data_IF_622651134863
#
_entry.id   IF_622651134863
#
_cell.length_a   1.000
_cell.length_b   1.000
_cell.length_c   1.000
_cell.angle_alpha   90.00
_cell.angle_beta   90.00
_cell.angle_gamma   90.00
#
_symmetry.space_group_name_H-M   'P 1'
#
loop_
_entity.id
_entity.type
_entity.pdbx_description
1 polymer ?
#
# COMPACT_ATOMS: atom_id res chain seq x y z
N UNK A 1 -4.70 19.57 1.53
CA UNK A 1 -4.89 18.08 1.18
C UNK A 1 -3.50 16.96 1.84
N UNK A 2 -2.87 17.00 0.67
CA UNK A 2 -1.27 16.58 1.36
C UNK A 2 -0.89 16.33 2.43
N UNK A 3 -0.31 17.73 3.00
CA UNK A 3 0.13 18.10 4.55
C UNK A 3 -0.91 17.86 5.59
N UNK A 4 -2.46 17.90 5.28
CA UNK A 4 -3.31 17.11 6.27
C UNK A 4 -2.99 15.80 6.64
N UNK A 5 -2.45 15.10 5.60
CA UNK A 5 -2.12 13.63 5.50
C UNK A 5 -0.89 13.05 5.84
N UNK A 6 0.11 13.70 5.63
CA UNK A 6 1.23 13.75 6.17
C UNK A 6 1.23 14.33 7.69
N UNK A 7 0.89 14.93 8.03
CA UNK A 7 0.33 15.34 9.86
C UNK A 7 0.10 14.01 10.24
N UNK A 8 -1.18 13.69 9.65
CA UNK A 8 -2.44 12.57 10.35
C UNK A 8 -1.52 11.62 10.07
N UNK A 9 -0.25 10.77 9.15
CA UNK A 9 0.22 9.89 9.83
C UNK A 9 1.59 9.94 10.29
N UNK A 10 1.79 10.74 10.69
CA UNK A 10 2.87 10.88 12.00
C UNK A 10 2.34 11.03 13.32
N UNK A 11 0.99 11.32 13.39
CA UNK A 11 0.42 11.53 14.30
C UNK A 11 -0.31 9.64 14.63
N UNK A 12 -0.35 9.32 13.62
CA UNK A 12 -1.16 7.61 13.82
C UNK A 12 0.57 7.18 14.48
N UNK A 13 1.17 6.79 13.72
CA UNK A 13 2.61 6.18 13.81
C UNK A 13 3.20 6.65 15.61
N UNK A 14 3.00 7.80 15.70
CA UNK A 14 3.68 8.16 17.10
C UNK A 14 2.44 7.50 18.20
N UNK A 15 1.27 7.96 17.68
CA UNK A 15 0.31 7.19 19.23
C UNK A 15 0.46 5.83 19.18
N UNK A 16 0.82 4.98 18.46
CA UNK A 16 0.76 3.82 18.02
C UNK A 16 2.05 2.83 18.01
N UNK A 17 3.18 4.12 18.96
CA UNK A 17 4.69 3.35 19.20
C UNK A 17 5.60 3.28 18.11
N UNK A 18 4.95 3.56 17.25
CA UNK A 18 6.53 3.46 15.95
C UNK A 18 6.88 4.62 16.46
N UNK A 19 8.41 4.37 15.63
CA UNK A 19 9.67 5.11 16.12
C UNK A 19 10.06 5.88 14.97
N UNK A 20 10.19 6.93 14.37
CA UNK A 20 10.42 7.47 12.98
C UNK A 20 11.81 6.90 12.84
N UNK A 21 12.06 6.45 11.53
CA UNK A 21 13.58 5.57 11.34
C UNK A 21 14.03 6.37 10.14
N UNK A 22 14.79 7.04 9.55
CA UNK A 22 15.36 7.78 8.47
C UNK A 22 15.76 6.60 7.34
N UNK A 23 15.76 6.13 6.75
CA UNK A 23 16.39 5.29 5.24
C UNK A 23 16.89 6.37 4.34
N UNK A 24 18.51 5.82 4.13
CA UNK A 24 19.01 6.85 3.14
C UNK A 24 18.55 6.42 1.33
N UNK A 25 18.83 7.80 0.74
CA UNK A 25 18.46 8.08 -0.20
C UNK A 25 19.50 7.12 -1.01
N UNK A 26 21.08 7.18 -1.07
CA UNK A 26 21.88 6.68 -1.65
C UNK A 26 21.74 5.07 -1.05
N UNK A 27 21.58 4.35 -1.55
CA UNK A 27 21.73 2.59 -1.07
C UNK A 27 22.73 1.67 -2.32
N UNK A 28 23.55 0.81 -1.95
CA UNK A 28 24.30 -0.35 -2.57
C UNK A 28 23.09 -1.38 -3.09
N UNK A 29 22.30 -1.54 -2.90
CA UNK A 29 21.04 -2.67 -2.87
C UNK A 29 19.72 -2.08 -3.78
N UNK A 30 19.33 -2.84 -4.27
CA UNK A 30 17.71 -2.74 -4.74
C UNK A 30 16.74 -3.53 -3.60
N UNK A 31 15.98 -2.51 -3.01
CA UNK A 31 14.77 -3.23 -2.33
C UNK A 31 13.83 -3.86 -3.15
N UNK A 32 13.62 -4.18 -4.60
CA UNK A 32 12.65 -4.56 -5.18
C UNK A 32 13.24 -5.07 -6.54
N UNK A 33 12.64 -6.38 -6.93
CA UNK A 33 12.92 -6.99 -8.03
C UNK A 33 12.96 -6.63 -9.24
N UNK A 34 12.81 -5.02 -9.29
CA UNK A 34 12.49 -4.41 -10.39
C UNK A 34 13.89 -4.28 -11.27
N UNK A 35 13.70 -3.88 -12.35
CA UNK A 35 14.69 -3.87 -13.48
C UNK A 35 15.60 -2.76 -13.65
N UNK A 36 15.01 -1.73 -13.38
CA UNK A 36 16.04 -0.38 -13.61
C UNK A 36 15.85 0.48 -12.23
N UNK A 37 17.41 0.96 -12.13
CA UNK A 37 17.32 1.72 -10.92
C UNK A 37 18.04 3.05 -10.95
N UNK A 38 18.11 4.25 -10.74
CA UNK A 38 18.45 5.26 -11.08
C UNK A 38 20.06 5.32 -10.23
N UNK A 39 20.97 5.13 -10.94
CA UNK A 39 22.19 4.97 -10.84
C UNK A 39 22.94 6.21 -10.53
N UNK A 40 24.10 6.17 -9.53
CA UNK A 40 25.13 7.29 -9.64
C UNK A 40 26.05 7.06 -9.06
N UNK A 41 27.68 8.04 -9.47
CA UNK A 41 28.72 7.62 -9.20
C UNK A 41 28.47 8.08 -7.83
N UNK A 42 29.45 7.23 -6.98
CA UNK A 42 29.43 7.60 -4.91
C UNK A 42 31.15 7.38 -4.85
N UNK A 43 31.58 8.16 -5.23
CA UNK A 43 33.36 8.42 -4.90
C UNK A 43 34.30 7.22 -5.85
N UNK A 44 33.71 6.88 -6.63
CA UNK A 44 34.32 5.87 -7.64
C UNK A 44 34.04 4.71 -8.01
N UNK A 45 32.31 4.19 -7.20
CA UNK A 45 31.41 2.98 -6.92
C UNK A 45 30.37 3.28 -7.29
N UNK A 46 29.26 2.38 -7.29
CA UNK A 46 28.55 2.42 -8.05
C UNK A 46 27.29 2.83 -6.63
N UNK A 47 26.17 3.96 -6.65
CA UNK A 47 25.63 3.77 -5.93
C UNK A 47 23.84 4.08 -5.94
N UNK A 48 23.26 3.74 -6.08
CA UNK A 48 21.56 3.76 -6.49
C UNK A 48 21.00 4.65 -5.56
N UNK A 49 19.90 5.28 -6.08
CA UNK A 49 18.43 5.98 -5.47
C UNK A 49 17.67 4.99 -5.38
N UNK A 50 17.07 5.07 -3.84
CA UNK A 50 16.73 4.21 -3.22
C UNK A 50 14.86 4.01 -3.86
N UNK A 51 14.81 2.65 -3.57
CA UNK A 51 13.22 2.17 -4.08
C UNK A 51 12.28 1.85 -2.31
N UNK A 52 13.07 1.86 -1.93
CA UNK A 52 12.04 1.55 -0.74
C UNK A 52 12.89 2.10 0.83
N UNK A 53 12.25 2.20 1.70
CA UNK A 53 13.08 2.28 3.23
C UNK A 53 13.17 0.80 3.69
N UNK A 54 12.68 -0.12 3.24
CA UNK A 54 12.25 -1.89 3.71
C UNK A 54 13.39 -2.34 4.43
N UNK A 55 14.62 -2.42 3.51
CA UNK A 55 15.82 -2.95 3.90
C UNK A 55 16.58 -2.21 5.35
N UNK A 56 16.26 -1.12 5.25
CA UNK A 56 16.47 -0.32 6.75
C UNK A 56 16.14 -0.33 7.72
N UNK A 57 14.59 -0.25 7.49
CA UNK A 57 13.96 -0.58 9.17
C UNK A 57 13.13 -1.44 8.90
N UNK A 58 13.69 -3.09 8.44
CA UNK A 58 13.75 -4.27 9.21
C UNK A 58 14.97 -4.27 9.74
N UNK A 59 16.09 -4.11 9.82
CA UNK A 59 17.18 -3.71 10.63
C UNK A 59 16.81 -2.51 11.54
N UNK A 60 16.21 -1.57 11.58
CA UNK A 60 15.80 -1.02 12.67
C UNK A 60 14.63 -1.33 13.42
N UNK A 61 13.94 -2.43 13.04
CA UNK A 61 12.60 -3.02 13.85
C UNK A 61 13.53 -4.03 14.49
N UNK A 62 14.16 -4.64 13.92
CA UNK A 62 15.32 -5.99 15.39
C UNK A 62 15.95 -4.65 16.64
N UNK A 63 16.10 -3.77 16.30
CA UNK A 63 16.36 -3.04 17.58
C UNK A 63 15.52 -2.48 18.06
N UNK A 64 14.59 -1.36 17.64
CA UNK A 64 13.76 -0.64 17.73
C UNK A 64 12.26 -0.90 18.17
N UNK A 65 11.82 -2.47 17.30
CA UNK A 65 10.74 -2.63 17.18
C UNK A 65 9.91 -1.68 16.42
N UNK A 66 8.83 -1.43 16.78
CA UNK A 66 7.63 -0.72 15.27
C UNK A 66 8.39 0.55 15.22
N UNK A 67 8.98 1.07 13.81
CA UNK A 67 9.47 1.69 13.32
C UNK A 67 8.47 1.94 11.78
N UNK A 68 8.43 3.28 11.34
CA UNK A 68 8.69 3.66 10.21
C UNK A 68 9.47 4.95 9.83
N UNK A 69 9.09 5.24 7.98
CA UNK A 69 9.66 6.06 7.32
C UNK A 69 8.89 6.68 6.50
N UNK A 70 9.29 7.61 6.49
CA UNK A 70 8.40 8.57 5.48
C UNK A 70 9.31 9.48 4.44
N UNK A 71 9.93 9.29 3.14
CA UNK A 71 11.11 9.73 2.66
C UNK A 71 10.47 9.85 0.91
N UNK A 72 11.27 10.40 0.32
CA UNK A 72 11.54 10.34 -0.82
C UNK A 72 12.22 9.00 -1.52
N UNK A 73 11.34 8.09 -2.50
CA UNK A 73 11.50 6.79 -3.03
C UNK A 73 11.80 7.07 -4.74
N UNK A 74 12.57 6.49 -5.40
CA UNK A 74 12.86 6.39 -6.84
C UNK A 74 12.66 4.90 -7.87
N UNK A 75 11.66 5.41 -8.75
CA UNK A 75 11.16 4.01 -9.83
C UNK A 75 11.67 4.72 -11.10
N UNK A 76 12.74 3.70 -11.56
CA UNK A 76 13.10 4.61 -12.65
C UNK A 76 12.77 4.02 -13.93
N UNK A 77 11.21 3.23 -13.82
CA UNK A 77 10.72 2.57 -15.15
C UNK A 77 9.93 3.97 -15.53
N UNK A 78 9.53 3.72 -16.99
CA UNK A 78 9.29 4.32 -17.98
C UNK A 78 7.52 4.08 -17.60
N UNK A 79 6.79 4.64 -16.71
CA UNK A 79 5.20 4.33 -16.55
C UNK A 79 4.52 5.52 -17.30
N UNK A 80 3.25 4.89 -18.24
CA UNK A 80 2.72 6.13 -18.84
C UNK A 80 1.44 6.26 -17.86
N UNK A 81 0.62 5.77 -16.92
CA UNK A 81 -0.09 5.41 -16.27
C UNK A 81 0.03 7.04 -15.08
N UNK A 82 -1.75 7.53 -14.98
CA UNK A 82 -1.81 8.51 -13.57
C UNK A 82 -1.50 7.97 -12.76
N UNK A 83 -0.97 6.78 -12.20
CA UNK A 83 -0.49 6.61 -10.77
C UNK A 83 0.30 6.65 -10.91
N UNK A 84 1.54 6.57 -11.62
CA UNK A 84 2.83 5.91 -11.35
C UNK A 84 3.92 7.00 -11.35
N UNK A 85 4.72 7.54 -10.48
CA UNK A 85 5.46 8.47 -10.15
C UNK A 85 6.93 8.26 -10.59
N UNK A 86 8.25 8.52 -11.16
CA UNK A 86 9.55 7.87 -10.78
C UNK A 86 10.30 8.77 -9.95
N UNK A 87 9.63 9.50 -8.82
CA UNK A 87 10.17 10.16 -7.27
C UNK A 87 8.82 10.11 -7.20
N UNK A 88 8.36 9.78 -5.82
CA UNK A 88 7.32 9.87 -4.47
C UNK A 88 7.82 10.12 -3.04
N UNK A 89 7.01 10.92 -2.32
CA UNK A 89 7.09 10.23 -0.27
C UNK A 89 6.50 8.49 -0.70
N UNK A 90 6.75 8.03 -0.20
CA UNK A 90 6.60 6.89 0.60
C UNK A 90 6.79 6.33 2.24
N UNK A 91 5.48 6.23 2.35
CA UNK A 91 5.13 6.22 4.12
C UNK A 91 5.29 4.11 3.57
N UNK A 92 6.19 3.84 4.39
CA UNK A 92 6.90 2.41 4.68
C UNK A 92 7.02 2.25 6.22
N UNK A 93 6.34 1.38 6.81
CA UNK A 93 6.28 0.80 8.39
C UNK A 93 6.48 -0.63 8.79
N UNK A 94 7.33 -0.78 9.43
CA UNK A 94 7.84 -2.45 9.79
C UNK A 94 7.63 -2.68 11.58
N UNK A 95 6.75 -3.56 11.51
CA UNK A 95 6.49 -3.93 12.75
C UNK A 95 6.40 -5.31 13.03
N UNK A 96 7.12 -6.24 13.97
CA UNK A 96 8.10 -7.48 13.81
C UNK A 96 7.22 -7.80 15.09
N UNK A 97 6.80 -9.49 15.35
CA UNK A 97 4.99 -9.86 16.02
C UNK A 97 3.83 -9.51 16.10
N UNK A 98 4.20 -9.44 14.71
CA UNK A 98 2.21 -9.04 14.57
C UNK A 98 1.65 -10.09 13.69
N UNK A 99 0.72 -10.56 13.65
CA UNK A 99 -0.02 -11.49 12.75
C UNK A 99 -0.19 -11.40 11.38
N UNK A 100 -0.92 -11.70 10.73
CA UNK A 100 -1.52 -11.27 9.20
C UNK A 100 -2.98 -10.36 9.58
N UNK A 101 -3.68 -11.11 10.64
CA UNK A 101 -4.94 -10.10 10.68
C UNK A 101 -5.22 -8.68 11.69
N UNK A 102 -3.74 -8.88 12.97
CA UNK A 102 -3.15 -7.82 13.18
C UNK A 102 -2.85 -6.64 12.44
N UNK A 103 -1.72 -6.84 11.32
CA UNK A 103 -1.47 -5.99 10.39
C UNK A 103 -2.90 -5.60 9.46
N UNK A 104 -3.75 -6.05 8.97
CA UNK A 104 -5.32 -6.05 8.29
C UNK A 104 -5.70 -4.94 9.27
N UNK A 105 -6.01 -5.29 10.52
CA UNK A 105 -6.14 -3.93 11.60
C UNK A 105 -5.23 -3.02 11.94
N UNK A 106 -4.50 -2.84 11.61
CA UNK A 106 -3.44 -1.55 11.62
C UNK A 106 -3.66 -0.63 10.47
N UNK A 107 -3.35 -1.12 9.46
CA UNK A 107 -3.62 -1.12 8.21
C UNK A 107 -5.01 -0.44 7.91
N UNK A 108 -6.05 -0.80 8.92
CA UNK A 108 -7.56 0.02 8.42
C UNK A 108 -7.32 1.14 9.48
N UNK A 109 -7.14 1.03 10.52
CA UNK A 109 -6.55 2.03 11.41
C UNK A 109 -6.01 2.93 10.59
N UNK A 110 -4.91 2.76 10.32
CA UNK A 110 -4.20 4.02 9.42
C UNK A 110 -5.13 4.69 8.64
N UNK A 111 -5.50 4.33 7.35
CA UNK A 111 -6.30 4.94 6.58
C UNK A 111 -7.60 5.06 6.96
N UNK A 112 -8.15 4.92 8.02
CA UNK A 112 -8.99 5.69 9.11
C UNK A 112 -8.91 6.79 9.21
N UNK A 113 -7.77 6.95 10.25
CA UNK A 113 -6.59 8.05 10.20
C UNK A 113 -6.60 9.10 9.50
N UNK A 114 -5.76 8.75 8.65
CA UNK A 114 -5.56 9.27 7.48
C UNK A 114 -6.64 10.70 6.69
N UNK A 115 -8.21 9.42 7.08
CA UNK A 115 -9.72 9.95 6.26
C UNK A 115 -9.81 11.28 7.04
N UNK A 116 -9.94 10.44 8.66
CA UNK A 116 -10.40 11.66 9.92
C UNK A 116 -9.49 13.25 9.51
N UNK A 117 -8.14 12.41 9.53
CA UNK A 117 -7.27 13.84 9.26
C UNK A 117 -7.22 15.12 8.29
N UNK A 118 -7.80 14.51 7.25
CA UNK A 118 -8.06 14.94 5.97
C UNK A 118 -9.28 15.84 5.99
N UNK A 119 -10.13 15.26 6.50
CA UNK A 119 -11.88 15.95 6.96
C UNK A 119 -11.61 17.10 8.04
N UNK A 120 -10.89 16.82 9.36
CA UNK A 120 -10.73 17.65 10.34
C UNK A 120 -9.73 18.98 9.65
N UNK A 121 -8.77 18.54 9.25
CA UNK A 121 -7.77 19.94 8.71
C UNK A 121 -7.67 20.28 7.11
N UNK A 122 -8.47 19.88 6.01
CA UNK A 122 -8.49 20.31 5.14
C UNK A 122 -9.62 20.60 4.47
N UNK A 123 -11.05 20.83 5.55
CA UNK A 123 -12.34 21.15 4.85
C UNK A 123 -12.33 21.90 3.81
N UNK A 124 -11.30 23.42 4.11
CA UNK A 124 -11.33 24.35 3.35
C UNK A 124 -11.04 23.99 1.34
N UNK A 125 -10.04 23.37 1.83
CA UNK A 125 -9.44 22.47 0.37
C UNK A 125 -10.40 21.79 -0.20
N UNK A 126 -10.85 20.93 0.57
CA UNK A 126 -11.88 19.76 0.10
C UNK A 126 -13.07 20.34 -0.83
N UNK A 127 -13.87 21.37 -0.34
CA UNK A 127 -14.50 22.40 -0.32
C UNK A 127 -14.16 22.96 -1.68
N UNK A 128 -13.04 23.68 -2.12
CA UNK A 128 -12.01 24.44 -3.12
C UNK A 128 -12.11 23.63 -4.49
N UNK A 129 -12.07 22.02 -3.98
CA UNK A 129 -11.98 21.36 -4.73
C UNK A 129 -13.53 19.91 -5.61
N UNK A 130 -14.14 20.59 -4.91
CA UNK A 130 -15.70 20.06 -5.02
C UNK A 130 -16.04 18.77 -4.74
N UNK A 131 -15.00 18.24 -3.86
CA UNK A 131 -14.72 16.92 -3.53
C UNK A 131 -16.49 16.30 -2.38
N UNK A 132 -16.51 15.65 -3.03
CA UNK A 132 -17.70 15.21 -2.55
C UNK A 132 -16.96 14.23 -1.08
N UNK A 133 -17.47 14.55 0.41
CA UNK A 133 -16.70 13.74 1.22
C UNK A 133 -18.14 12.45 1.87
N UNK A 134 -19.00 12.40 1.14
CA UNK A 134 -19.38 11.38 2.12
C UNK A 134 -19.19 10.11 2.05
N UNK A 135 -18.55 9.80 0.85
CA UNK A 135 -17.83 8.23 0.93
C UNK A 135 -17.18 8.18 2.32
N UNK A 136 -15.94 9.48 2.03
CA UNK A 136 -14.95 9.39 3.02
C UNK A 136 -15.55 9.09 4.36
N UNK A 137 -16.43 9.74 4.92
CA UNK A 137 -17.36 9.46 6.35
C UNK A 137 -17.73 8.00 6.33
N UNK A 138 -18.35 7.52 5.42
CA UNK A 138 -18.79 6.22 5.59
C UNK A 138 -17.61 5.31 5.69
N UNK A 139 -16.17 5.60 4.99
CA UNK A 139 -15.31 4.85 5.11
C UNK A 139 -14.40 4.50 6.76
N UNK A 140 -14.79 5.46 7.33
CA UNK A 140 -14.66 5.76 8.72
C UNK A 140 -15.18 4.84 9.58
N UNK A 141 -16.72 4.84 9.34
CA UNK A 141 -17.70 4.66 9.92
C UNK A 141 -17.60 2.56 9.96
N UNK A 142 -17.47 2.40 8.96
CA UNK A 142 -17.68 1.12 8.01
C UNK A 142 -16.87 0.24 8.72
N UNK A 143 -16.51 -1.08 8.78
CA UNK A 143 -15.41 -1.74 8.47
C UNK A 143 -14.91 -2.14 7.28
N UNK A 144 -13.42 -2.00 6.73
CA UNK A 144 -13.10 -2.69 5.63
C UNK A 144 -13.36 -4.16 5.08
N UNK A 145 -13.61 -4.30 4.12
CA UNK A 145 -14.24 -6.11 3.87
C UNK A 145 -12.73 -6.41 3.29
N UNK A 146 -12.66 -7.81 4.04
CA UNK A 146 -11.65 -8.64 3.56
C UNK A 146 -12.26 -9.75 3.03
N UNK A 147 -11.82 -10.22 1.91
CA UNK A 147 -12.03 -11.15 0.65
C UNK A 147 -10.87 -12.10 0.10
N UNK A 148 -10.94 -13.49 0.51
CA UNK A 148 -10.14 -14.36 -0.08
C UNK A 148 -9.91 -13.80 -1.73
N UNK A 149 -9.08 -14.21 -1.99
CA UNK A 149 -8.47 -14.23 -3.57
C UNK A 149 -9.36 -15.27 -4.63
N UNK A 150 -9.37 -16.50 -4.06
CA UNK A 150 -10.64 -17.24 -4.71
C UNK A 150 -11.71 -16.43 -4.71
N UNK A 151 -12.53 -16.00 -3.63
CA UNK A 151 -13.57 -15.72 -3.71
C UNK A 151 -13.87 -14.31 -4.67
N UNK A 152 -12.46 -13.33 -4.50
CA UNK A 152 -12.52 -12.22 -5.44
C UNK A 152 -12.42 -12.75 -7.20
N UNK A 153 -12.00 -14.12 -7.32
CA UNK A 153 -11.91 -14.43 -8.22
C UNK A 153 -13.31 -15.03 -9.30
N UNK A 154 -14.01 -15.45 -8.10
CA UNK A 154 -15.13 -16.14 -8.69
C UNK A 154 -16.23 -14.97 -8.70
N UNK A 155 -16.22 -13.79 -7.84
CA UNK A 155 -16.98 -12.65 -7.76
C UNK A 155 -16.79 -12.24 -9.30
N UNK A 156 -15.51 -11.64 -10.04
CA UNK A 156 -15.45 -11.48 -11.13
C UNK A 156 -16.00 -11.85 -12.19
N UNK A 157 -15.84 -13.27 -12.08
CA UNK A 157 -16.05 -13.99 -12.90
C UNK A 157 -17.50 -14.44 -13.26
N UNK A 158 -18.33 -14.20 -11.75
CA UNK A 158 -19.70 -14.13 -11.97
C UNK A 158 -20.57 -13.04 -12.35
N UNK A 159 -19.60 -11.81 -12.72
CA UNK A 159 -20.12 -10.74 -13.12
C UNK A 159 -19.47 -9.82 -14.66
N UNK A 160 -18.82 -10.52 -15.03
CA UNK A 160 -18.18 -10.06 -16.21
C UNK A 160 -19.00 -9.74 -17.48
N UNK A 161 -20.41 -10.37 -17.13
CA UNK A 161 -21.00 -10.01 -18.44
C UNK A 161 -22.08 -8.81 -18.02
N UNK A 162 -21.39 -8.08 -17.09
CA UNK A 162 -23.02 -7.55 -16.76
C UNK A 162 -22.75 -6.20 -17.03
N UNK A 163 -24.06 -5.70 -17.97
CA UNK A 163 -23.54 -3.99 -18.86
C UNK A 163 -22.62 -3.42 -18.02
N UNK A 164 -22.65 -2.90 -16.81
CA UNK A 164 -21.36 -2.10 -15.99
C UNK A 164 -19.97 -2.31 -15.98
N UNK A 165 -19.65 -3.69 -16.78
CA UNK A 165 -18.39 -3.89 -16.28
C UNK A 165 -17.20 -3.90 -17.02
N UNK A 166 -16.22 -2.84 -16.32
CA UNK A 166 -15.39 -2.05 -17.38
C UNK A 166 -13.85 -3.25 -16.99
N UNK A 167 -13.87 -4.29 -16.67
CA UNK A 167 -12.46 -5.25 -16.52
C UNK A 167 -12.35 -6.43 -17.46
N UNK A 168 -10.74 -7.00 -17.58
CA UNK A 168 -11.06 -8.37 -18.41
C UNK A 168 -11.14 -9.24 -17.72
N UNK A 169 -10.79 -10.33 -18.82
CA UNK A 169 -11.67 -11.76 -17.64
C UNK A 169 -10.56 -12.58 -17.37
N UNK A 170 -10.68 -12.91 -15.87
CA UNK A 170 -9.55 -13.07 -14.56
C UNK A 170 -9.81 -14.36 -15.07
N UNK A 171 -8.31 -15.37 -14.90
CA UNK A 171 -8.21 -16.97 -14.14
C UNK A 171 -7.82 -17.13 -12.96
N UNK A 172 -7.87 -18.28 -12.71
CA UNK A 172 -7.05 -18.29 -10.72
C UNK A 172 -5.70 -18.53 -11.04
N UNK A 173 -4.73 -17.49 -10.78
CA UNK A 173 -3.45 -17.10 -11.02
C UNK A 173 -3.18 -16.45 -11.45
N UNK A 174 -4.33 -15.24 -11.54
CA UNK A 174 -3.99 -14.28 -12.55
C UNK A 174 -3.68 -12.96 -11.60
N UNK A 175 -2.84 -12.38 -12.12
CA UNK A 175 -3.46 -11.13 -10.90
C UNK A 175 -3.81 -9.82 -11.08
N UNK A 176 -4.54 -9.30 -10.08
CA UNK A 176 -5.39 -7.75 -10.76
C UNK A 176 -4.64 -6.73 -10.97
N UNK A 177 -6.03 -6.28 -12.48
CA UNK A 177 -5.18 -5.15 -12.49
C UNK A 177 -6.23 -4.05 -11.71
N UNK A 178 -5.44 -2.51 -12.12
CA UNK A 178 -6.55 -1.70 -11.24
C UNK A 178 -8.11 -1.56 -11.72
N UNK A 179 -8.73 -2.05 -13.00
CA UNK A 179 -10.13 -2.10 -13.39
C UNK A 179 -11.01 -3.50 -12.55
N UNK A 180 -10.11 -4.77 -12.23
CA UNK A 180 -10.45 -5.90 -11.23
C UNK A 180 -10.95 -4.86 -9.66
N UNK A 181 -9.78 -4.46 -9.32
CA UNK A 181 -9.76 -3.98 -7.84
C UNK A 181 -10.93 -2.83 -7.80
N UNK A 182 -10.89 -1.74 -8.68
CA UNK A 182 -12.20 -0.97 -8.76
C UNK A 182 -13.16 -1.20 -8.64
N UNK A 183 -13.82 -2.33 -9.38
CA UNK A 183 -14.82 -2.98 -9.87
C UNK A 183 -15.43 -3.81 -7.84
N UNK A 184 -14.18 -4.25 -7.49
CA UNK A 184 -14.71 -5.04 -6.23
C UNK A 184 -14.82 -4.13 -5.23
N UNK A 185 -14.07 -3.26 -5.07
CA UNK A 185 -14.07 -1.47 -3.87
C UNK A 185 -15.52 -1.53 -4.42
N UNK A 186 -16.04 -1.31 -5.99
CA UNK A 186 -17.42 -0.28 -6.14
C UNK A 186 -18.25 -1.21 -5.35
N UNK A 187 -18.25 -2.54 -5.78
CA UNK A 187 -19.18 -4.08 -5.39
C UNK A 187 -19.64 -4.01 -3.98
N UNK A 188 -18.57 -3.96 -3.29
CA UNK A 188 -18.94 -4.15 -1.36
C UNK A 188 -18.81 -2.68 -1.05
N UNK A 189 -18.71 -1.33 -1.70
CA UNK A 189 -18.72 -0.20 -1.69
C UNK A 189 -17.94 0.36 -0.55
N UNK A 190 -17.15 0.14 0.21
CA UNK A 190 -15.95 0.33 1.10
C UNK A 190 -14.62 -0.28 0.76
N UNK A 191 -13.27 0.04 0.89
CA UNK A 191 -12.16 -0.04 0.92
C UNK A 191 -12.15 -1.68 1.12
N UNK A 192 -11.22 -2.55 0.60
CA UNK A 192 -11.52 -3.93 0.86
C UNK A 192 -10.03 -4.59 0.80
N UNK A 193 -9.84 -5.41 1.38
CA UNK A 193 -8.21 -6.34 1.52
C UNK A 193 -9.11 -7.48 0.93
N UNK A 194 -8.10 -7.89 -0.12
CA UNK A 194 -7.45 -8.75 -0.95
C UNK A 194 -6.83 -10.02 -0.41
N UNK A 195 -7.15 -11.08 0.40
CA UNK A 195 -6.25 -11.74 0.97
C UNK A 195 -5.94 -13.20 0.29
N UNK A 196 -4.85 -13.78 0.38
CA UNK A 196 -4.64 -15.42 0.50
C UNK A 196 -4.42 -15.59 -0.95
N UNK A 197 -3.66 -14.67 -1.67
CA UNK A 197 -2.80 -14.41 -3.35
C UNK A 197 -2.13 -16.27 -3.15
N UNK A 198 -2.14 -16.49 -4.31
CA UNK A 198 -1.36 -17.73 -4.46
C UNK A 198 -0.02 -17.19 -4.49
N UNK A 199 0.60 -18.54 -3.90
CA UNK A 199 2.10 -18.33 -3.84
C UNK A 199 2.98 -17.71 -5.20
N UNK A 200 2.35 -18.64 -6.65
CA UNK A 200 3.13 -18.28 -7.80
C UNK A 200 3.78 -16.80 -8.31
N UNK A 201 2.81 -16.08 -7.59
CA UNK A 201 3.00 -14.59 -8.26
C UNK A 201 3.54 -13.57 -7.34
N UNK A 202 3.93 -14.46 -6.11
CA UNK A 202 4.18 -13.13 -5.11
C UNK A 202 5.61 -13.66 -4.44
N UNK A 203 5.51 -12.68 -3.88
CA UNK A 203 7.55 -12.55 -3.19
C UNK A 203 7.90 -13.79 -2.60
N UNK A 204 8.87 -14.00 -3.37
CA UNK A 204 9.22 -15.30 -1.83
C UNK A 204 9.83 -15.14 -0.71
N UNK A 205 9.65 -14.00 -0.35
CA UNK A 205 10.04 -13.65 1.06
C UNK A 205 8.59 -13.52 1.74
N UNK A 206 7.42 -13.82 1.23
CA UNK A 206 6.06 -13.45 1.77
C UNK A 206 5.91 -14.73 2.72
N UNK A 207 5.41 -15.04 4.14
CA UNK A 207 4.98 -16.44 4.40
C UNK A 207 3.77 -17.08 3.83
N UNK A 208 4.25 -18.60 3.19
CA UNK A 208 3.39 -19.12 2.73
C UNK A 208 2.04 -19.64 3.69
N UNK A 209 0.81 -20.06 3.33
CA UNK A 209 -0.27 -20.37 4.44
C UNK A 209 -0.77 -22.10 4.15
N UNK A 210 -0.52 -22.49 4.99
CA UNK A 210 -0.94 -24.23 5.21
C UNK A 210 -1.84 -24.37 4.23
N UNK A 211 -3.17 -23.62 3.86
CA UNK A 211 -4.32 -23.94 3.47
C UNK A 211 -4.31 -23.14 1.77
N UNK A 212 -3.47 -22.03 1.69
CA UNK A 212 -3.51 -21.04 0.94
C UNK A 212 -2.15 -20.23 0.62
N UNK A 213 -1.43 -20.47 -0.09
CA UNK A 213 0.09 -20.08 -0.35
C UNK A 213 0.59 -18.44 0.08
N UNK A 214 -0.43 -17.47 0.29
CA UNK A 214 0.54 -16.65 0.61
C UNK A 214 -0.05 -15.56 1.56
N UNK A 215 -0.34 -14.58 2.66
CA UNK A 215 -0.85 -13.70 2.84
C UNK A 215 -0.18 -12.26 2.46
N UNK A 216 -1.28 -11.26 1.34
CA UNK A 216 -0.72 -10.45 1.51
C UNK A 216 -0.12 -9.69 2.12
N UNK A 217 0.85 -9.07 2.01
CA UNK A 217 1.80 -8.21 3.08
C UNK A 217 1.17 -7.10 3.36
#
# INVERSE_FOLDING_TARGET
VRNAIIYASYDFFAKNGFIKFDSPILSGNAAENTTELFETDYFGNSAFLSQSGQLYLEAGAMALGRVFDFGPVFRAEKSKTRRHLTEFWMMDAEYPFVTHDESLDIQEAYVKALIQGVLDNAAYALETLERDTSMLQKYIDTPFKRVSYDEAIDLLQAHENDEDTDYEHVEHGDDFGSPHETWISNYYGVPTFIVNYPASFKAFYMKPCLLYTSPSP
#
